data_IF_594095624309
#
_entry.id   IF_594095624309
#
_cell.length_a   1.000
_cell.length_b   1.000
_cell.length_c   1.000
_cell.angle_alpha   90.00
_cell.angle_beta   90.00
_cell.angle_gamma   90.00
#
_symmetry.space_group_name_H-M   'P 1'
#
loop_
_entity.id
_entity.type
_entity.pdbx_description
1 polymer ?
#
# COMPACT_ATOMS: atom_id res chain seq x y z
N UNK A 1 -1.79 -14.35 -10.12
CA UNK A 1 -0.47 -14.58 -10.66
C UNK A 1 -0.48 -15.33 -12.15
N UNK A 2 -1.67 -15.37 -13.00
CA UNK A 2 -1.84 -15.83 -14.17
C UNK A 2 -0.56 -15.60 -15.28
N UNK A 3 -0.67 -14.03 -15.40
CA UNK A 3 0.36 -13.68 -16.45
C UNK A 3 2.13 -14.35 -16.26
N UNK A 4 2.04 -14.23 -15.44
CA UNK A 4 3.63 -14.86 -14.83
C UNK A 4 3.90 -16.30 -15.32
N UNK A 5 2.68 -16.91 -14.76
CA UNK A 5 2.84 -18.42 -14.75
C UNK A 5 3.18 -18.77 -16.53
N UNK A 6 1.89 -17.93 -17.22
CA UNK A 6 2.06 -17.99 -18.57
C UNK A 6 3.57 -17.38 -19.34
N UNK A 7 4.44 -16.44 -18.69
CA UNK A 7 5.93 -16.32 -19.16
C UNK A 7 6.45 -17.16 -18.82
N UNK A 8 6.50 -18.32 -17.72
CA UNK A 8 7.04 -19.13 -17.65
C UNK A 8 7.48 -20.30 -18.72
N UNK A 9 6.09 -20.35 -18.67
CA UNK A 9 6.10 -21.68 -19.66
C UNK A 9 6.19 -21.05 -21.04
N UNK A 10 5.83 -19.59 -21.87
CA UNK A 10 6.28 -19.15 -22.79
C UNK A 10 8.10 -19.32 -22.88
N UNK A 11 8.65 -19.09 -21.61
CA UNK A 11 10.18 -19.12 -21.88
C UNK A 11 10.48 -20.55 -21.75
N UNK A 12 9.92 -21.77 -21.71
CA UNK A 12 10.46 -22.86 -20.97
C UNK A 12 10.97 -23.18 -19.69
N UNK A 13 10.37 -21.75 -19.02
CA UNK A 13 10.88 -22.52 -17.77
C UNK A 13 10.15 -23.61 -16.63
N UNK A 14 10.20 -24.39 -15.74
CA UNK A 14 9.74 -24.90 -14.81
C UNK A 14 8.20 -24.04 -14.29
N UNK A 15 7.02 -24.84 -14.23
CA UNK A 15 5.98 -23.71 -13.45
C UNK A 15 6.66 -23.68 -12.09
N UNK A 16 6.34 -22.12 -11.87
CA UNK A 16 6.49 -21.94 -9.92
C UNK A 16 8.47 -21.34 -9.86
N UNK A 17 9.33 -21.65 -11.14
CA UNK A 17 10.70 -21.18 -10.99
C UNK A 17 10.60 -20.09 -10.80
N UNK A 18 9.69 -18.93 -10.71
CA UNK A 18 9.71 -17.63 -10.54
C UNK A 18 8.98 -17.35 -9.49
N UNK A 19 9.44 -16.84 -8.77
CA UNK A 19 8.65 -16.40 -7.05
C UNK A 19 8.32 -15.31 -7.19
N UNK A 20 6.74 -15.05 -6.89
CA UNK A 20 6.41 -13.65 -6.52
C UNK A 20 6.08 -12.90 -5.44
N UNK A 21 7.27 -12.04 -4.97
CA UNK A 21 7.31 -11.02 -4.14
C UNK A 21 5.58 -9.93 -4.13
N UNK A 22 4.76 -9.99 -2.94
CA UNK A 22 4.09 -9.26 -3.04
C UNK A 22 4.12 -8.11 -1.83
N UNK A 23 4.96 -6.39 -2.12
CA UNK A 23 5.04 -5.94 -0.81
C UNK A 23 3.58 -5.24 -0.56
N UNK A 24 3.55 -5.57 1.14
CA UNK A 24 2.24 -5.08 1.52
C UNK A 24 2.73 -3.65 1.97
N UNK A 25 1.56 -2.46 2.23
CA UNK A 25 1.91 -1.71 3.26
C UNK A 25 0.98 -1.96 4.45
N UNK A 26 1.92 -2.40 5.77
CA UNK A 26 1.11 -2.74 7.08
C UNK A 26 1.25 -1.69 7.92
N UNK A 27 -0.12 -0.95 9.04
CA UNK A 27 0.37 -0.75 10.07
C UNK A 27 -0.97 -1.72 10.90
N UNK A 28 -0.77 -2.65 11.79
CA UNK A 28 -1.57 -3.45 12.47
C UNK A 28 -1.35 -2.90 13.99
N UNK A 29 -2.82 -2.34 14.46
CA UNK A 29 -2.98 -2.60 15.62
C UNK A 29 -2.50 -0.80 16.04
N UNK A 30 -1.90 0.12 15.00
CA UNK A 30 -1.45 1.35 15.80
C UNK A 30 -2.40 2.26 15.82
N UNK A 31 -2.15 3.45 17.28
CA UNK A 31 -3.16 4.16 17.04
C UNK A 31 -3.54 5.18 16.01
N UNK A 32 -4.58 5.42 15.93
CA UNK A 32 -4.98 6.13 14.67
C UNK A 32 -4.18 7.60 14.32
N UNK A 33 -3.90 8.01 14.75
CA UNK A 33 -2.39 8.96 14.18
C UNK A 33 -1.23 8.27 13.14
N UNK A 34 -0.78 6.89 14.12
CA UNK A 34 0.63 6.55 13.37
C UNK A 34 -0.27 5.63 12.36
N UNK A 35 -1.55 5.26 12.48
CA UNK A 35 -1.50 4.34 10.90
C UNK A 35 -1.72 5.35 9.70
N UNK A 36 -2.36 6.55 9.73
CA UNK A 36 -2.34 7.44 8.62
C UNK A 36 -1.22 8.04 8.78
N UNK A 37 -0.06 8.18 9.18
CA UNK A 37 0.97 8.47 9.37
C UNK A 37 1.92 7.24 8.35
N UNK A 38 1.78 6.47 8.90
CA UNK A 38 2.24 5.03 8.24
C UNK A 38 1.78 4.99 6.71
N UNK A 39 0.41 5.11 6.54
CA UNK A 39 -0.27 4.64 5.22
C UNK A 39 -0.36 6.20 4.25
N UNK A 40 -0.89 7.17 5.18
CA UNK A 40 -1.57 8.16 4.49
C UNK A 40 -0.15 9.18 3.33
N UNK A 41 0.85 9.42 4.56
CA UNK A 41 2.09 10.09 3.67
C UNK A 41 2.49 9.31 2.86
N UNK A 42 2.88 8.07 2.76
CA UNK A 42 2.98 7.19 1.58
C UNK A 42 2.32 7.04 0.26
N UNK A 43 0.77 7.07 0.77
CA UNK A 43 -0.26 7.39 -0.69
C UNK A 43 0.20 9.11 -1.26
N UNK A 44 0.55 9.83 -0.57
CA UNK A 44 0.56 11.53 -0.80
C UNK A 44 1.52 10.80 -1.85
N UNK A 45 3.02 10.68 -1.44
CA UNK A 45 4.21 10.50 -2.63
C UNK A 45 3.75 9.90 -4.14
N UNK A 46 2.83 8.82 -3.75
CA UNK A 46 2.46 7.75 -5.19
C UNK A 46 1.64 8.59 -5.94
N UNK A 47 0.59 9.24 -5.12
CA UNK A 47 -0.35 9.82 -6.27
C UNK A 47 0.14 11.39 -6.57
N UNK A 48 0.79 11.60 -5.88
CA UNK A 48 1.63 13.22 -6.71
C UNK A 48 2.09 12.59 -7.83
N UNK A 49 3.00 11.74 -7.99
CA UNK A 49 3.20 11.42 -8.85
C UNK A 49 2.44 11.56 -10.49
N UNK A 50 2.54 12.30 -11.58
CA UNK A 50 1.61 12.20 -12.67
C UNK A 50 1.73 10.87 -13.54
N UNK A 51 0.85 10.29 -13.62
CA UNK A 51 0.64 9.13 -14.48
C UNK A 51 0.60 7.34 -13.60
N UNK A 52 1.37 7.75 -12.89
CA UNK A 52 1.26 6.64 -11.48
C UNK A 52 0.31 6.65 -10.67
N UNK A 53 -0.71 7.91 -10.22
CA UNK A 53 -1.41 8.02 -9.14
C UNK A 53 -2.33 7.11 -10.41
N UNK A 54 -2.67 7.39 -11.82
CA UNK A 54 -3.65 7.21 -12.45
C UNK A 54 -3.57 5.93 -12.91
N UNK A 55 -2.45 5.37 -12.47
CA UNK A 55 -2.52 4.00 -13.36
C UNK A 55 -3.55 3.16 -11.56
N UNK A 56 -2.78 3.45 -10.84
CA UNK A 56 -3.42 2.68 -9.53
C UNK A 56 -4.47 3.07 -9.60
N UNK A 57 -5.31 4.12 -9.39
CA UNK A 57 -6.60 4.38 -9.62
C UNK A 57 -7.12 3.76 -10.71
N UNK A 58 -6.71 3.70 -11.69
CA UNK A 58 -7.72 2.86 -12.77
C UNK A 58 -7.72 1.55 -12.63
N UNK A 59 -6.01 0.53 -11.69
CA UNK A 59 -6.53 -0.73 -11.57
C UNK A 59 -7.59 -0.86 -10.33
N UNK A 60 -7.27 -0.28 -9.29
CA UNK A 60 -8.41 -0.49 -8.61
C UNK A 60 -9.65 -0.19 -8.62
N UNK A 61 -10.62 0.50 -9.61
CA UNK A 61 -11.77 1.49 -9.97
C UNK A 61 -11.83 2.28 -8.95
N UNK A 62 -10.98 3.53 -8.96
CA UNK A 62 -11.27 4.31 -8.08
C UNK A 62 -11.45 5.82 -8.69
N UNK A 63 -11.91 6.45 -7.82
CA UNK A 63 -12.19 8.42 -9.06
C UNK A 63 -10.89 8.93 -9.12
N UNK A 64 -10.53 9.33 -10.40
CA UNK A 64 -9.88 10.31 -10.75
C UNK A 64 -9.79 11.39 -9.90
N UNK A 65 -11.19 11.37 -10.18
CA UNK A 65 -11.04 13.30 -9.27
C UNK A 65 -10.66 13.57 -8.28
N UNK A 66 -10.69 12.55 -7.49
CA UNK A 66 -9.85 12.34 -6.09
C UNK A 66 -8.31 13.08 -6.19
N UNK A 67 -7.49 12.03 -7.16
CA UNK A 67 -6.18 13.04 -7.78
C UNK A 67 -5.89 14.14 -7.60
N UNK A 68 -6.97 14.46 -8.67
CA UNK A 68 -6.87 16.24 -8.95
C UNK A 68 -7.44 16.93 -7.98
N UNK A 69 -7.91 16.42 -6.99
CA UNK A 69 -8.18 16.67 -5.11
C UNK A 69 -6.95 16.79 -5.25
N UNK A 70 -6.34 16.13 -4.51
CA UNK A 70 -5.11 15.90 -3.95
C UNK A 70 -4.20 16.40 -4.40
N UNK A 71 -3.56 16.88 -5.95
CA UNK A 71 -2.63 17.37 -6.73
C UNK A 71 -2.83 18.99 -6.20
N UNK A 72 -3.72 19.46 -6.26
CA UNK A 72 -4.44 20.59 -5.88
C UNK A 72 -4.07 21.36 -4.47
N UNK A 73 -3.98 20.60 -3.63
CA UNK A 73 -3.39 20.63 -1.98
C UNK A 73 -2.70 21.64 -2.14
N UNK A 74 -2.29 23.06 -1.51
CA UNK A 74 -1.61 24.23 -1.81
C UNK A 74 -0.52 23.96 -1.20
N UNK A 75 0.07 22.96 -0.42
CA UNK A 75 0.93 22.07 -0.30
C UNK A 75 1.71 21.29 -0.78
N UNK A 76 1.25 21.12 -1.59
CA UNK A 76 2.07 20.64 -3.06
C UNK A 76 2.48 21.20 -4.03
N UNK A 77 1.63 22.54 -4.29
CA UNK A 77 1.79 23.31 -5.35
C UNK A 77 3.67 23.65 -4.92
N UNK A 78 3.97 23.50 -6.35
CA UNK A 78 5.45 24.00 -6.88
C UNK A 78 6.40 23.73 -5.99
N UNK A 79 5.78 22.22 -5.30
CA UNK A 79 6.55 20.98 -4.52
C UNK A 79 8.23 20.45 -5.30
N UNK A 80 8.97 20.81 -5.03
CA UNK A 80 10.40 20.39 -5.65
C UNK A 80 11.00 19.21 -5.29
N UNK A 81 10.14 17.74 -5.65
CA UNK A 81 10.39 16.48 -5.23
C UNK A 81 9.50 15.97 -4.56
N UNK A 82 9.99 14.33 -4.28
CA UNK A 82 8.67 13.43 -3.60
C UNK A 82 8.18 14.12 -2.47
N UNK A 83 6.94 14.39 -2.04
CA UNK A 83 6.22 14.85 -0.96
C UNK A 83 6.71 14.17 0.56
N UNK A 84 7.20 13.12 0.71
CA UNK A 84 7.67 12.55 2.11
C UNK A 84 9.57 12.62 1.92
N UNK A 85 10.24 13.61 1.13
CA UNK A 85 11.14 14.02 1.11
C UNK A 85 11.59 15.79 1.59
N UNK A 86 10.30 16.30 1.14
CA UNK A 86 10.23 17.76 1.42
C UNK A 86 9.38 17.95 2.59
N UNK A 87 7.92 17.54 2.80
CA UNK A 87 7.08 17.48 3.92
C UNK A 87 7.35 16.84 5.25
N UNK A 88 6.78 17.60 6.25
CA UNK A 88 6.76 16.93 7.42
C UNK A 88 5.57 15.75 7.64
N UNK A 89 5.96 15.23 8.61
CA UNK A 89 5.02 13.78 9.01
C UNK A 89 3.71 14.45 8.99
N UNK A 90 2.98 15.65 9.40
CA UNK A 90 2.14 16.62 10.13
C UNK A 90 1.46 17.27 8.72
N UNK A 91 2.36 17.09 7.77
CA UNK A 91 2.11 18.57 6.56
C UNK A 91 1.41 16.98 5.67
N UNK A 92 2.04 15.58 5.40
CA UNK A 92 1.87 14.69 4.54
C UNK A 92 0.71 13.94 5.64
N UNK A 93 0.27 14.04 6.54
CA UNK A 93 -0.80 13.40 7.06
C UNK A 93 -2.31 14.56 6.79
N UNK A 94 -2.22 15.46 6.96
CA UNK A 94 -2.89 17.08 6.37
C UNK A 94 -3.52 16.46 5.35
N UNK A 95 -2.25 16.70 4.08
CA UNK A 95 -2.46 16.05 2.97
C UNK A 95 -3.33 14.87 2.37
N UNK A 96 -2.98 13.92 3.32
CA UNK A 96 -3.60 12.78 3.20
C UNK A 96 -4.96 12.73 3.27
N UNK A 97 -5.37 13.58 3.87
CA UNK A 97 -6.59 14.02 4.52
C UNK A 97 -7.66 14.07 3.49
N UNK A 98 -7.46 14.65 2.16
CA UNK A 98 -8.04 14.99 1.18
C UNK A 98 -8.30 13.67 0.23
N UNK A 99 -7.80 12.41 0.37
CA UNK A 99 -8.26 11.17 0.08
C UNK A 99 -9.33 10.59 0.28
N UNK A 100 -9.98 9.98 -0.28
CA UNK A 100 -11.07 8.49 0.38
C UNK A 100 -10.30 7.75 1.62
N UNK A 101 -10.96 7.37 2.87
CA UNK A 101 -10.58 6.36 3.93
C UNK A 101 -10.42 5.21 3.12
N UNK A 102 -11.14 4.67 1.79
CA UNK A 102 -11.56 3.54 1.11
C UNK A 102 -10.03 3.58 0.36
N UNK A 103 -9.69 3.92 -0.05
CA UNK A 103 -8.55 3.72 -0.86
C UNK A 103 -7.49 3.28 -0.03
N UNK A 104 -7.07 3.58 1.19
CA UNK A 104 -5.81 3.30 2.09
C UNK A 104 -6.29 1.79 2.82
N UNK A 105 -7.36 1.30 2.92
CA UNK A 105 -7.95 0.63 3.69
C UNK A 105 -8.53 -0.46 2.78
N UNK A 106 -8.23 -0.25 1.43
CA UNK A 106 -8.55 -1.34 0.41
C UNK A 106 -6.76 -1.99 0.09
N UNK A 107 -6.37 -0.53 -0.24
CA UNK A 107 -5.00 -1.23 -0.36
C UNK A 107 -3.48 -1.73 0.31
N UNK A 108 -4.06 -0.96 1.74
CA UNK A 108 -3.52 -1.35 2.92
C UNK A 108 -3.60 -2.65 4.16
N UNK A 109 -2.81 -3.39 4.43
CA UNK A 109 -3.29 -4.32 5.44
C UNK A 109 -3.30 -3.21 7.10
N UNK A 110 -4.33 -2.73 7.15
CA UNK A 110 -4.32 -1.65 8.24
C UNK A 110 -5.60 -2.10 9.86
N UNK A 111 -5.69 -1.49 10.56
CA UNK A 111 -6.85 -1.97 11.82
C UNK A 111 -5.98 -2.80 12.87
N UNK A 112 -7.04 -4.37 13.05
CA UNK A 112 -6.85 -5.22 13.59
C UNK A 112 -5.75 -6.07 13.26
N UNK A 113 -5.48 -6.99 13.87
CA UNK A 113 -4.64 -8.15 13.31
C UNK A 113 -5.42 -9.00 12.82
N UNK A 114 -6.61 -9.14 12.79
CA UNK A 114 -6.98 -9.86 12.12
C UNK A 114 -7.29 -9.47 10.86
N UNK A 115 -7.91 -8.04 10.77
CA UNK A 115 -8.45 -7.29 9.47
C UNK A 115 -7.03 -7.19 9.06
N UNK A 116 -5.71 -7.06 9.19
CA UNK A 116 -4.56 -7.49 8.82
C UNK A 116 -3.93 -8.77 7.86
N UNK A 117 -4.15 -9.58 8.69
CA UNK A 117 -4.29 -11.01 8.41
C UNK A 117 -5.27 -11.58 7.01
N UNK A 118 -6.00 -10.84 7.62
CA UNK A 118 -7.14 -11.05 6.06
C UNK A 118 -6.82 -10.51 4.26
N UNK A 119 -6.04 -9.13 4.85
CA UNK A 119 -5.67 -9.07 3.68
C UNK A 119 -4.37 -9.48 3.02
N UNK A 120 -3.82 -9.96 4.19
CA UNK A 120 -2.15 -10.42 3.82
C UNK A 120 -2.40 -11.91 2.90
N UNK A 121 -3.81 -13.04 3.40
CA UNK A 121 -4.46 -14.05 3.15
C UNK A 121 -4.74 -13.99 1.45
N UNK A 122 -5.41 -12.24 1.39
CA UNK A 122 -5.99 -12.85 -0.04
C UNK A 122 -4.65 -11.92 -1.17
N UNK A 123 -3.43 -11.88 -0.49
CA UNK A 123 -2.10 -11.54 -1.62
C UNK A 123 -2.07 -13.26 -1.82
N UNK A 124 -2.03 -13.82 -0.78
CA UNK A 124 -1.42 -15.31 -1.20
C UNK A 124 -2.03 -16.22 -2.00
N UNK A 125 -3.37 -15.77 -1.93
CA UNK A 125 -4.37 -16.15 -2.61
C UNK A 125 -4.71 -15.98 -4.34
N UNK A 126 -4.33 -14.84 -4.25
CA UNK A 126 -3.79 -13.94 -5.63
C UNK A 126 -2.59 -14.29 -5.83
N UNK A 127 -1.91 -15.19 -5.42
CA UNK A 127 -0.78 -16.16 -5.99
C UNK A 127 0.55 -15.49 -5.53
N UNK A 128 0.54 -14.68 -4.48
CA UNK A 128 2.16 -14.32 -4.20
C UNK A 128 2.78 -15.19 -3.52
N UNK A 129 3.78 -15.28 -3.66
CA UNK A 129 4.51 -16.73 -2.95
C UNK A 129 5.35 -16.57 -1.78
N UNK A 130 5.85 -14.97 -1.65
CA UNK A 130 6.21 -14.34 -0.79
C UNK A 130 5.49 -12.63 0.14
N UNK A 131 5.66 -12.49 0.74
CA UNK A 131 4.98 -11.29 1.10
C UNK A 131 6.09 -10.39 1.63
N UNK A 132 6.09 -9.10 1.66
CA UNK A 132 7.26 -8.21 2.21
C UNK A 132 6.80 -7.01 2.99
N UNK A 133 6.17 -7.42 4.35
CA UNK A 133 6.08 -6.47 4.84
C UNK A 133 6.30 -5.00 5.30
N UNK A 134 5.80 -3.88 4.79
CA UNK A 134 6.20 -2.46 4.21
C UNK A 134 5.63 -1.66 5.39
N UNK A 135 5.75 -0.58 5.95
CA UNK A 135 5.48 0.43 7.01
C UNK A 135 5.65 0.57 8.40
N UNK A 136 5.19 -0.45 8.91
CA UNK A 136 5.57 -0.90 10.18
C UNK A 136 6.89 -1.16 10.73
N UNK A 137 7.44 -0.56 11.39
CA UNK A 137 9.00 -1.33 11.85
C UNK A 137 8.84 -2.92 12.62
N UNK A 138 10.07 -3.64 12.54
CA UNK A 138 9.43 -5.01 12.81
C UNK A 138 9.04 -5.01 14.63
N UNK A 139 8.99 -4.25 15.40
CA UNK A 139 8.66 -3.85 17.05
C UNK A 139 7.20 -4.11 16.72
N UNK A 140 6.81 -3.04 15.91
CA UNK A 140 5.46 -2.49 15.76
C UNK A 140 4.19 -3.89 15.01
N UNK A 141 5.51 -4.83 15.03
CA UNK A 141 4.47 -5.90 13.85
C UNK A 141 3.89 -6.90 14.56
N UNK A 142 5.05 -6.58 16.06
CA UNK A 142 4.55 -7.99 16.91
C UNK A 142 3.23 -8.34 17.52
N UNK A 143 1.92 -7.03 17.51
CA UNK A 143 0.37 -7.95 17.28
C UNK A 143 -0.17 -8.38 16.64
N UNK A 144 0.59 -8.76 14.90
CA UNK A 144 0.21 -9.06 13.65
C UNK A 144 0.64 -10.94 13.80
N UNK A 145 1.92 -10.94 13.92
CA UNK A 145 2.47 -12.08 14.40
C UNK A 145 1.67 -13.37 15.68
N UNK A 146 1.40 -12.51 16.64
CA UNK A 146 0.35 -13.30 17.68
C UNK A 146 -0.79 -13.39 17.02
N UNK A 147 -1.27 -12.72 16.05
CA UNK A 147 -2.79 -13.10 15.73
C UNK A 147 -3.13 -14.41 14.89
N UNK A 148 -4.13 -15.14 15.81
CA UNK A 148 -4.92 -16.27 15.27
C UNK A 148 -4.33 -16.25 13.86
N UNK A 149 -3.99 -17.26 13.42
CA UNK A 149 -4.25 -17.37 11.72
C UNK A 149 -3.18 -16.75 10.96
N UNK A 150 -2.12 -15.83 11.35
CA UNK A 150 -1.12 -15.36 11.19
C UNK A 150 -0.31 -16.48 10.63
N UNK A 151 0.58 -16.54 9.72
CA UNK A 151 1.44 -17.75 8.99
C UNK A 151 2.54 -17.97 9.89
N UNK A 152 3.09 -18.35 9.97
CA UNK A 152 4.37 -19.01 10.85
C UNK A 152 5.79 -19.14 9.82
#
# INVERSE_FOLDING_TARGET
MALVRAAERAAGRRAGSVRVYATVVVACGLPPEKEVAVVGARAVTYYQVPGFGEQLAAVNGWDREQLARLRSHPRLAGLQGAADSVLTLEELIDVASVLPAEWTASAAAIGSASACVEVLERYRDAGADELVLHGSTPDQLEPLFRAPGCPR
#
